data_IF_869679860553
#
_entry.id   IF_869679860553
#
_cell.length_a   1.000
_cell.length_b   1.000
_cell.length_c   1.000
_cell.angle_alpha   90.00
_cell.angle_beta   90.00
_cell.angle_gamma   90.00
#
_symmetry.space_group_name_H-M   'P 1'
#
loop_
_entity.id
_entity.type
_entity.pdbx_description
1 polymer ?
#
# COMPACT_ATOMS: atom_id res chain seq x y z
N UNK A 1 31.04 -8.72 -12.67
CA UNK A 1 29.54 -9.15 -11.86
C UNK A 1 28.45 -9.79 -12.35
N UNK A 2 27.70 -10.45 -11.28
CA UNK A 2 26.86 -11.18 -11.97
C UNK A 2 25.54 -9.94 -12.19
N UNK A 3 24.72 -9.85 -13.29
CA UNK A 3 23.88 -9.04 -13.76
C UNK A 3 22.41 -9.44 -12.95
N UNK A 4 22.59 -10.82 -13.11
CA UNK A 4 20.42 -11.65 -11.95
C UNK A 4 21.35 -11.26 -11.09
N UNK A 5 21.99 -11.00 -9.84
CA UNK A 5 22.00 -10.64 -8.76
C UNK A 5 21.78 -9.12 -8.51
N UNK A 6 22.15 -8.48 -9.39
CA UNK A 6 22.14 -7.09 -9.47
C UNK A 6 20.17 -7.02 -9.52
N UNK A 7 19.69 -7.30 -10.64
CA UNK A 7 18.56 -7.20 -11.07
C UNK A 7 17.60 -7.73 -9.87
N UNK A 8 18.18 -8.89 -8.91
CA UNK A 8 17.45 -9.55 -7.59
C UNK A 8 17.07 -8.66 -6.61
N UNK A 9 18.65 -7.48 -6.53
CA UNK A 9 18.81 -6.55 -5.27
C UNK A 9 17.94 -5.23 -5.86
N UNK A 10 18.05 -4.93 -7.22
CA UNK A 10 16.54 -4.20 -7.66
C UNK A 10 15.54 -4.18 -7.42
N UNK A 11 15.02 -5.17 -7.60
CA UNK A 11 13.69 -5.83 -7.31
C UNK A 11 13.18 -5.88 -6.24
N UNK A 12 14.12 -6.54 -5.20
CA UNK A 12 13.87 -6.30 -4.01
C UNK A 12 14.01 -4.71 -3.19
N UNK A 13 14.55 -4.06 -3.54
CA UNK A 13 14.43 -2.66 -2.96
C UNK A 13 13.60 -1.66 -4.06
N UNK A 14 13.02 -2.11 -4.93
CA UNK A 14 12.06 -1.54 -5.84
C UNK A 14 11.39 -0.43 -4.95
N UNK A 15 10.83 0.52 -5.13
CA UNK A 15 10.13 1.31 -4.96
C UNK A 15 8.78 1.31 -6.18
N UNK A 16 7.93 0.79 -5.67
CA UNK A 16 6.96 0.14 -7.25
C UNK A 16 5.80 0.41 -6.35
N UNK A 17 5.30 0.56 -5.16
CA UNK A 17 4.31 0.18 -4.37
C UNK A 17 3.30 1.47 -3.39
N UNK A 18 2.39 2.10 -3.75
CA UNK A 18 2.23 3.18 -2.41
C UNK A 18 1.12 2.94 -1.86
N UNK A 19 0.88 3.69 -0.83
CA UNK A 19 -0.61 3.15 -0.08
C UNK A 19 -1.15 4.41 0.60
N UNK A 20 -2.52 4.22 0.14
CA UNK A 20 -3.20 5.40 -0.07
C UNK A 20 -4.95 4.46 0.49
N UNK A 21 -4.89 6.35 2.02
CA UNK A 21 -6.17 5.66 2.49
C UNK A 21 -6.85 7.23 2.66
N UNK A 22 -8.27 6.94 3.18
CA UNK A 22 -9.30 8.56 2.88
C UNK A 22 -10.18 8.19 4.06
N UNK A 23 -10.18 9.25 4.70
CA UNK A 23 -11.58 9.66 6.21
C UNK A 23 -12.96 9.88 5.02
N UNK A 24 -13.56 10.14 6.37
CA UNK A 24 -15.01 10.11 6.28
C UNK A 24 -15.56 11.04 5.47
N UNK A 25 -14.44 12.52 5.89
CA UNK A 25 -14.58 13.81 5.48
C UNK A 25 -13.85 14.43 3.64
N UNK A 26 -13.50 13.08 3.23
CA UNK A 26 -13.17 13.18 2.20
C UNK A 26 -11.69 13.39 1.36
N UNK A 27 -10.83 13.86 2.71
CA UNK A 27 -9.53 13.95 2.75
C UNK A 27 -8.58 13.18 2.27
N UNK A 28 -7.90 12.64 1.69
CA UNK A 28 -7.09 11.94 1.06
C UNK A 28 -5.59 11.87 1.28
N UNK A 29 -4.80 10.52 1.62
CA UNK A 29 -3.32 10.64 1.93
C UNK A 29 -2.82 9.53 1.12
N UNK A 30 -1.83 9.87 0.39
CA UNK A 30 -0.82 8.81 -0.08
C UNK A 30 0.59 8.77 0.31
N UNK A 31 1.14 7.65 0.62
CA UNK A 31 2.51 7.37 1.35
C UNK A 31 3.48 7.50 -0.20
N UNK A 32 4.83 7.58 0.12
CA UNK A 32 5.94 7.92 -0.97
C UNK A 32 5.82 6.46 -1.60
N UNK A 33 6.28 6.36 -2.67
CA UNK A 33 6.62 5.09 -3.18
C UNK A 33 7.98 4.01 -2.26
N UNK A 34 7.24 3.04 -1.76
CA UNK A 34 7.72 1.96 -1.09
C UNK A 34 7.74 0.58 -1.61
N UNK A 35 9.05 0.14 -1.60
CA UNK A 35 9.32 -1.64 -1.52
C UNK A 35 8.19 -2.03 -1.08
N UNK A 36 7.46 -3.30 -1.56
CA UNK A 36 6.50 -3.93 -1.34
C UNK A 36 6.50 -4.22 0.32
N UNK A 37 7.26 -4.51 0.67
CA UNK A 37 7.69 -5.30 2.01
C UNK A 37 6.92 -4.06 3.19
N UNK A 38 7.22 -3.05 2.87
CA UNK A 38 7.83 -1.25 3.72
C UNK A 38 6.13 -1.30 3.38
N UNK A 39 5.20 -1.44 2.32
CA UNK A 39 4.26 -0.79 1.85
C UNK A 39 3.17 -1.71 2.65
N UNK A 40 3.19 -3.14 2.72
CA UNK A 40 2.47 -3.94 3.09
C UNK A 40 2.49 -3.69 4.38
N UNK A 41 3.64 -3.38 5.05
CA UNK A 41 3.76 -3.26 6.71
C UNK A 41 2.99 -1.72 7.18
N UNK A 42 2.86 -0.90 5.83
CA UNK A 42 1.77 -0.10 6.41
C UNK A 42 0.63 -0.07 6.14
N UNK A 43 0.25 -0.98 4.95
CA UNK A 43 -1.69 -1.10 4.81
C UNK A 43 -1.97 -1.79 5.80
N UNK A 44 -1.19 -2.88 6.48
CA UNK A 44 -1.72 -3.12 7.44
C UNK A 44 -1.68 -2.74 9.11
N UNK A 45 -1.12 -1.54 8.97
CA UNK A 45 -0.88 -1.06 10.49
C UNK A 45 -1.81 -0.07 10.18
N UNK A 46 -2.79 0.63 8.89
CA UNK A 46 -3.76 1.30 8.61
C UNK A 46 -4.98 0.57 8.73
N UNK A 47 -4.77 -0.58 8.77
CA UNK A 47 -5.61 -1.73 8.41
C UNK A 47 -6.49 -2.25 9.86
N UNK A 48 -5.60 -1.80 10.28
CA UNK A 48 -5.36 -2.78 12.23
C UNK A 48 -5.92 -1.17 13.10
N UNK A 49 -5.27 -0.36 12.99
CA UNK A 49 -5.35 0.69 14.19
C UNK A 49 -6.43 1.79 13.18
N UNK A 50 -7.45 1.48 13.05
CA UNK A 50 -8.78 2.40 11.83
C UNK A 50 -8.92 3.80 12.99
N UNK A 51 -9.06 3.69 14.52
CA UNK A 51 -9.31 4.34 15.30
C UNK A 51 -8.61 5.72 15.17
N UNK A 52 -6.71 5.59 14.79
CA UNK A 52 -6.27 6.86 15.05
C UNK A 52 -6.77 7.48 14.28
N UNK A 53 -7.28 7.32 12.69
CA UNK A 53 -6.95 8.14 11.64
C UNK A 53 -8.51 8.58 10.94
N UNK A 54 -9.49 7.51 11.76
CA UNK A 54 -11.41 7.63 11.42
C UNK A 54 -10.82 7.56 9.81
N UNK A 55 -10.58 5.98 9.20
CA UNK A 55 -9.89 6.32 7.78
C UNK A 55 -11.24 4.99 7.66
N UNK A 56 -11.64 5.37 6.12
CA UNK A 56 -12.62 4.31 5.43
C UNK A 56 -12.39 3.33 4.95
N UNK A 57 -11.19 3.66 4.00
CA UNK A 57 -10.77 3.13 3.09
C UNK A 57 -8.87 2.74 2.74
N UNK A 58 -8.24 1.90 2.57
CA UNK A 58 -7.21 2.27 2.65
C UNK A 58 -6.93 0.96 1.36
N UNK A 59 -5.93 1.71 0.32
CA UNK A 59 -5.63 0.46 -0.96
C UNK A 59 -4.06 0.75 -0.51
N UNK A 60 -3.58 -0.55 -1.20
CA UNK A 60 -2.32 -0.94 -1.87
C UNK A 60 -2.19 -1.12 -2.85
N UNK A 61 -1.44 0.02 -3.82
CA UNK A 61 -1.27 0.05 -5.17
C UNK A 61 0.40 0.12 -6.19
N UNK A 62 0.16 -0.91 -6.95
CA UNK A 62 1.21 -1.45 -7.82
C UNK A 62 1.54 -0.62 -8.53
N UNK A 63 2.69 0.08 -8.78
CA UNK A 63 2.86 1.50 -9.94
C UNK A 63 3.24 0.23 -11.50
N UNK A 64 3.91 -1.02 -10.99
CA UNK A 64 4.28 -2.35 -12.14
C UNK A 64 3.05 -2.27 -12.69
N UNK A 65 1.88 -2.59 -11.69
CA UNK A 65 1.01 -2.96 -12.73
C UNK A 65 -0.18 -2.15 -12.96
N UNK A 66 -0.29 -1.35 -12.40
CA UNK A 66 -1.00 0.22 -12.47
C UNK A 66 -2.10 -0.03 -11.96
N UNK A 67 -2.51 -1.07 -10.91
CA UNK A 67 -3.83 -0.93 -10.09
C UNK A 67 -3.41 -1.19 -9.21
N UNK A 68 -4.24 -0.94 -8.07
CA UNK A 68 -4.79 -1.37 -6.75
C UNK A 68 -4.71 -3.34 -6.74
N UNK A 69 -3.55 -3.69 -5.62
CA UNK A 69 -3.44 -4.89 -5.41
C UNK A 69 -4.47 -5.91 -4.70
N UNK A 70 -4.51 -4.34 -3.39
CA UNK A 70 -5.98 -4.82 -2.34
C UNK A 70 -6.31 -3.46 -1.78
N UNK A 71 -7.62 -3.21 -1.67
CA UNK A 71 -8.72 -2.33 -0.67
C UNK A 71 -9.08 -3.06 0.22
N UNK A 72 -9.08 -2.48 1.09
CA UNK A 72 -9.69 -2.57 2.35
C UNK A 72 -10.46 -1.57 2.36
N UNK A 73 -11.90 -1.79 2.88
CA UNK A 73 -13.42 -0.92 3.46
C UNK A 73 -13.41 -1.16 4.77
N UNK A 74 -13.31 -0.35 6.10
CA UNK A 74 -13.61 -0.19 6.93
C UNK A 74 -15.21 -0.13 7.39
N UNK A 75 -15.66 0.35 6.56
CA UNK A 75 -17.33 0.31 6.37
C UNK A 75 -17.96 -0.74 5.93
N UNK A 76 -17.32 -1.57 5.79
CA UNK A 76 -17.83 -3.31 4.97
C UNK A 76 -17.22 -3.62 5.53
N UNK A 77 -16.03 -3.68 6.59
CA UNK A 77 -15.18 -4.99 7.43
C UNK A 77 -14.80 -5.70 5.86
N UNK A 78 -13.96 -5.28 5.43
CA UNK A 78 -13.56 -6.21 3.71
C UNK A 78 -12.85 -5.56 2.88
N UNK A 79 -12.40 -6.68 2.70
CA UNK A 79 -11.16 -6.62 1.15
C UNK A 79 -11.71 -6.89 0.00
N UNK A 80 -10.83 -6.26 -1.03
CA UNK A 80 -11.38 -6.38 -2.24
C UNK A 80 -9.73 -7.01 -2.79
N UNK A 81 -9.65 -7.44 -3.80
CA UNK A 81 -8.51 -8.14 -4.52
C UNK A 81 -8.82 -8.03 -6.30
#
# INVERSE_FOLDING_TARGET
>A
MNNDLMNELMREFASNYNVSWKDDQGNNWESDFLPIEEAAYLFNELVNNPDDNDQIECSLWSCIDCKDLVRYSNIENKYYY
#
